data_IF_513691237404
#
_entry.id   IF_513691237404
#
_cell.length_a   1.000
_cell.length_b   1.000
_cell.length_c   1.000
_cell.angle_alpha   90.00
_cell.angle_beta   90.00
_cell.angle_gamma   90.00
#
_symmetry.space_group_name_H-M   'P 1'
#
loop_
_entity.id
_entity.type
_entity.pdbx_description
1 polymer ?
#
# COMPACT_ATOMS: atom_id res chain seq x y z
N UNK A 1 -23.25 -3.54 -33.80
CA UNK A 1 -22.09 -3.18 -33.07
C UNK A 1 -22.48 -2.59 -31.61
N UNK A 2 -21.75 -3.38 -30.47
CA UNK A 2 -21.92 -2.75 -29.42
C UNK A 2 -20.58 -1.42 -29.20
N UNK A 3 -21.64 -0.45 -29.03
CA UNK A 3 -20.77 0.94 -28.56
C UNK A 3 -20.39 0.83 -27.40
N UNK A 4 -18.89 0.60 -27.20
CA UNK A 4 -18.58 0.28 -25.57
C UNK A 4 -18.70 1.68 -25.01
N UNK A 5 -19.71 1.47 -24.28
CA UNK A 5 -19.89 2.80 -23.56
C UNK A 5 -19.30 3.71 -22.28
N UNK A 6 -18.82 4.01 -22.32
CA UNK A 6 -17.84 4.85 -21.21
C UNK A 6 -18.60 5.10 -19.62
N UNK A 7 -17.70 4.17 -18.77
CA UNK A 7 -18.69 4.43 -17.46
C UNK A 7 -18.49 5.49 -16.98
N UNK A 8 -20.03 5.90 -16.82
CA UNK A 8 -20.68 7.39 -15.91
C UNK A 8 -19.70 7.37 -14.21
N UNK A 9 -19.07 8.30 -14.13
CA UNK A 9 -18.76 8.70 -12.91
C UNK A 9 -18.92 8.01 -11.79
N UNK A 10 -20.43 8.05 -11.97
CA UNK A 10 -20.91 7.25 -10.14
C UNK A 10 -20.83 5.39 -10.67
N UNK A 11 -20.78 4.94 -11.88
CA UNK A 11 -20.11 3.63 -12.36
C UNK A 11 -19.00 3.45 -12.11
N UNK A 12 -17.74 4.55 -11.82
CA UNK A 12 -16.85 3.98 -11.54
C UNK A 12 -16.54 4.21 -10.13
N UNK A 13 -17.13 5.07 -9.32
CA UNK A 13 -16.95 5.62 -8.43
C UNK A 13 -17.73 4.04 -7.39
N UNK A 14 -18.69 3.27 -8.12
CA UNK A 14 -19.15 2.27 -7.28
C UNK A 14 -17.91 1.19 -7.70
N UNK A 15 -17.71 0.96 -8.50
CA UNK A 15 -16.47 -0.40 -9.39
C UNK A 15 -15.45 -0.47 -7.98
N UNK A 16 -14.77 1.29 -8.24
CA UNK A 16 -13.56 1.55 -6.93
C UNK A 16 -13.63 1.21 -5.48
N UNK A 17 -14.92 1.26 -5.37
CA UNK A 17 -15.66 1.09 -4.05
C UNK A 17 -15.39 -0.48 -3.36
N UNK A 18 -16.26 -0.87 -4.49
CA UNK A 18 -16.62 -2.26 -4.36
C UNK A 18 -14.66 -2.92 -4.21
N UNK A 19 -13.92 -2.54 -5.04
CA UNK A 19 -12.27 -2.95 -4.45
C UNK A 19 -11.71 -2.64 -3.43
N UNK A 20 -12.02 -1.28 -2.90
CA UNK A 20 -11.48 -0.34 -0.99
C UNK A 20 -12.28 -1.16 -0.24
N UNK A 21 -13.29 -2.01 -0.67
CA UNK A 21 -13.50 -3.27 0.49
C UNK A 21 -13.73 -3.96 0.36
N UNK A 22 -12.49 -4.42 -0.18
CA UNK A 22 -11.94 -5.65 -0.23
C UNK A 22 -12.77 -7.16 -1.21
N UNK A 23 -13.31 -6.44 -2.26
CA UNK A 23 -14.01 -7.20 -2.96
C UNK A 23 -13.24 -7.80 -3.70
N UNK A 24 -13.49 -9.21 -4.57
CA UNK A 24 -12.44 -9.17 -5.54
C UNK A 24 -13.34 -9.02 -6.73
N UNK A 25 -12.10 -8.95 -8.10
CA UNK A 25 -12.69 -8.31 -9.09
C UNK A 25 -13.61 -9.17 -9.97
N UNK A 26 -13.44 -10.90 -9.77
CA UNK A 26 -15.28 -10.99 -9.84
C UNK A 26 -16.24 -11.10 -9.01
N UNK A 27 -16.26 -10.79 -7.97
CA UNK A 27 -16.78 -9.91 -7.49
C UNK A 27 -17.36 -9.07 -7.98
N UNK A 28 -16.64 -8.06 -7.39
CA UNK A 28 -17.07 -6.41 -8.40
C UNK A 28 -18.05 -6.83 -9.44
N UNK A 29 -17.69 -7.65 -10.42
CA UNK A 29 -18.12 -7.74 -11.50
C UNK A 29 -19.89 -8.16 -11.54
N UNK A 30 -19.74 -8.92 -10.72
CA UNK A 30 -20.92 -9.51 -9.94
C UNK A 30 -21.75 -8.48 -9.40
N UNK A 31 -21.47 -7.83 -8.60
CA UNK A 31 -21.95 -6.71 -8.13
C UNK A 31 -22.57 -5.35 -8.80
N UNK A 32 -21.40 -5.02 -9.63
CA UNK A 32 -21.44 -3.75 -10.71
C UNK A 32 -22.02 -3.89 -11.65
N UNK A 33 -21.95 -5.32 -12.86
CA UNK A 33 -22.82 -5.83 -14.13
C UNK A 33 -21.23 -5.44 -14.98
N UNK A 34 -20.51 -4.52 -14.39
CA UNK A 34 -18.83 -3.95 -15.51
C UNK A 34 -18.25 -4.96 -15.69
N UNK A 35 -18.10 -5.25 -17.14
CA UNK A 35 -16.35 -6.15 -17.25
C UNK A 35 -15.62 -6.41 -16.61
N UNK A 36 -15.08 -7.50 -16.92
CA UNK A 36 -13.60 -8.06 -15.97
C UNK A 36 -12.71 -7.28 -16.36
N UNK A 37 -12.80 -7.29 -17.22
CA UNK A 37 -11.22 -6.15 -18.32
C UNK A 37 -11.18 -4.61 -17.82
N UNK A 38 -12.56 -4.09 -17.93
CA UNK A 38 -12.94 -3.19 -17.50
C UNK A 38 -12.96 -2.60 -16.15
N UNK A 39 -13.07 -3.58 -14.99
CA UNK A 39 -12.55 -3.23 -14.17
C UNK A 39 -11.40 -3.05 -14.12
N UNK A 40 -10.61 -4.43 -14.19
CA UNK A 40 -9.04 -4.39 -14.36
C UNK A 40 -8.28 -3.28 -14.60
N UNK A 41 -9.04 -2.67 -15.90
CA UNK A 41 -8.14 -1.47 -16.45
C UNK A 41 -8.41 -0.51 -15.56
N UNK A 42 -9.49 0.04 -15.21
CA UNK A 42 -9.63 1.04 -14.23
C UNK A 42 -9.31 0.99 -13.00
N UNK A 43 -8.86 -0.12 -12.16
CA UNK A 43 -8.03 -0.28 -11.22
C UNK A 43 -6.59 0.84 -11.44
N UNK A 44 -6.03 -0.31 -12.58
CA UNK A 44 -4.87 0.23 -13.20
C UNK A 44 -4.80 2.30 -13.10
N UNK A 45 -5.61 2.26 -13.61
CA UNK A 45 -6.25 3.65 -14.27
C UNK A 45 -5.57 4.68 -13.10
N UNK A 46 -6.78 4.08 -12.02
CA UNK A 46 -6.84 4.93 -10.51
C UNK A 46 -5.68 4.51 -9.84
N UNK A 47 -4.66 3.19 -9.82
CA UNK A 47 -3.79 2.87 -9.04
C UNK A 47 -2.73 3.95 -9.30
N UNK A 48 -2.56 4.12 -10.58
CA UNK A 48 -1.39 4.75 -11.16
C UNK A 48 -2.13 6.35 -10.94
N UNK A 49 -3.36 7.36 -11.08
CA UNK A 49 -3.55 9.10 -10.54
C UNK A 49 -3.15 8.49 -9.23
N UNK A 50 -3.64 7.54 -8.11
CA UNK A 50 -3.45 7.93 -6.41
C UNK A 50 -1.99 7.76 -6.18
N UNK A 51 -0.77 6.78 -6.75
CA UNK A 51 0.15 7.01 -6.78
C UNK A 51 1.06 8.61 -6.97
N UNK A 52 0.45 8.99 -8.23
CA UNK A 52 0.87 10.33 -8.56
C UNK A 52 0.47 11.55 -7.66
N UNK A 53 -0.58 11.20 -7.05
CA UNK A 53 -1.60 12.36 -6.36
C UNK A 53 -0.99 12.22 -5.05
N UNK A 54 -0.76 11.10 -4.94
CA UNK A 54 0.07 10.74 -3.23
C UNK A 54 1.72 11.30 -3.55
N UNK A 55 2.37 11.33 -4.40
CA UNK A 55 3.84 11.55 -4.83
C UNK A 55 3.71 13.22 -4.42
N UNK A 56 2.86 13.59 -5.53
CA UNK A 56 2.76 15.13 -5.73
C UNK A 56 2.72 15.89 -4.16
N UNK A 57 1.35 15.44 -3.62
CA UNK A 57 0.53 16.01 -2.38
C UNK A 57 1.03 15.72 -1.06
N UNK A 58 1.19 14.52 -0.72
CA UNK A 58 1.94 13.96 0.31
C UNK A 58 3.30 13.84 0.56
N UNK A 59 3.19 15.28 1.37
CA UNK A 59 4.21 16.10 1.74
C UNK A 59 4.44 17.00 2.64
N UNK A 60 5.73 17.33 3.04
CA UNK A 60 5.83 18.50 3.80
C UNK A 60 4.89 17.93 5.51
N UNK A 61 4.95 16.50 5.69
CA UNK A 61 4.34 16.33 6.90
C UNK A 61 5.35 16.43 8.39
N UNK A 62 4.93 17.37 9.59
CA UNK A 62 5.35 17.05 10.87
C UNK A 62 5.07 15.87 11.40
N UNK A 63 6.05 14.21 11.08
CA UNK A 63 6.07 13.36 11.81
C UNK A 63 7.04 13.62 12.82
N UNK A 64 6.47 13.48 14.26
CA UNK A 64 6.59 12.96 15.00
C UNK A 64 7.40 11.62 15.51
N UNK A 65 6.89 10.69 15.08
CA UNK A 65 6.91 9.04 15.35
C UNK A 65 6.40 8.45 13.92
N UNK A 66 8.01 8.04 13.58
CA UNK A 66 7.45 7.13 12.34
C UNK A 66 7.46 5.64 12.39
N UNK A 67 6.72 4.53 12.32
CA UNK A 67 6.62 3.44 12.13
C UNK A 67 6.95 2.92 10.84
N UNK A 68 8.01 1.69 10.65
CA UNK A 68 8.22 1.26 9.07
C UNK A 68 7.95 -0.66 9.82
N UNK A 69 7.37 -0.90 8.61
CA UNK A 69 7.84 -2.60 8.53
C UNK A 69 7.06 -3.15 6.93
N UNK A 70 7.48 -4.54 6.72
CA UNK A 70 7.22 -4.76 5.21
C UNK A 70 5.84 -5.78 5.33
N UNK A 71 5.00 -6.00 4.45
CA UNK A 71 3.76 -6.95 4.83
C UNK A 71 4.39 -7.64 3.05
N UNK A 72 4.27 -9.23 3.83
CA UNK A 72 4.68 -10.39 2.74
C UNK A 72 3.32 -10.47 1.67
N UNK A 73 3.86 -10.23 0.42
CA UNK A 73 2.50 -10.88 -0.43
C UNK A 73 3.34 -11.73 -1.63
N UNK A 74 2.52 -12.27 -3.06
CA UNK A 74 3.02 -12.65 -4.10
C UNK A 74 2.75 -12.38 -4.99
N UNK A 75 3.11 -12.43 -6.49
CA UNK A 75 2.67 -12.32 -7.99
C UNK A 75 2.93 -13.61 -8.83
N UNK A 76 1.82 -13.89 -9.24
CA UNK A 76 1.45 -15.17 -10.00
C UNK A 76 1.70 -16.52 -9.07
N UNK A 77 2.82 -16.49 -8.38
CA UNK A 77 2.91 -18.03 -7.31
C UNK A 77 4.04 -17.16 -6.46
N UNK A 78 3.98 -18.24 -5.13
CA UNK A 78 5.11 -17.78 -4.24
C UNK A 78 6.70 -18.08 -4.96
N UNK A 79 7.79 -17.55 -4.54
CA UNK A 79 9.08 -17.73 -5.04
C UNK A 79 9.55 -19.27 -5.19
N UNK A 80 8.83 -20.27 -3.90
CA UNK A 80 9.00 -21.44 -3.89
C UNK A 80 8.63 -22.64 -5.25
N UNK A 81 7.98 -21.82 -6.02
CA UNK A 81 7.59 -22.59 -6.59
C UNK A 81 7.25 -21.87 -7.92
N UNK A 82 8.25 -20.85 -8.57
CA UNK A 82 8.54 -20.23 -9.60
C UNK A 82 9.42 -20.77 -10.01
N UNK A 83 9.28 -20.83 -11.88
CA UNK A 83 9.95 -21.48 -12.94
C UNK A 83 11.05 -19.87 -13.23
N UNK A 84 12.52 -20.58 -13.97
CA UNK A 84 13.16 -19.13 -13.80
C UNK A 84 12.51 -18.35 -15.34
N UNK A 85 11.61 -19.02 -16.24
CA UNK A 85 10.96 -17.74 -17.33
C UNK A 85 10.05 -17.31 -16.42
N UNK A 86 9.05 -17.36 -15.18
CA UNK A 86 8.20 -16.89 -14.75
C UNK A 86 8.81 -16.15 -13.79
N UNK A 87 10.33 -15.93 -13.04
CA UNK A 87 10.48 -15.20 -12.05
C UNK A 87 11.28 -13.98 -13.21
N UNK A 88 11.55 -14.21 -14.39
CA UNK A 88 11.95 -13.41 -15.49
C UNK A 88 10.84 -12.10 -15.52
N UNK A 89 9.17 -13.39 -16.15
CA UNK A 89 8.31 -12.16 -16.14
C UNK A 89 7.78 -11.40 -14.74
N UNK A 90 8.87 -11.72 -13.61
CA UNK A 90 8.30 -10.88 -12.70
C UNK A 90 7.34 -11.61 -11.53
N UNK A 91 7.51 -12.91 -11.87
CA UNK A 91 6.61 -13.82 -10.65
C UNK A 91 7.43 -14.25 -9.21
N UNK A 92 7.00 -13.88 -8.62
CA UNK A 92 7.60 -14.63 -6.96
C UNK A 92 7.07 -13.39 -6.10
N UNK A 93 7.63 -13.56 -4.36
CA UNK A 93 7.81 -13.05 -3.71
C UNK A 93 7.70 -11.40 -3.67
N UNK A 94 6.92 -10.60 -3.20
CA UNK A 94 6.94 -9.35 -3.20
C UNK A 94 6.59 -8.51 -1.74
N UNK A 95 7.35 -7.78 -1.40
CA UNK A 95 7.02 -7.26 -0.07
C UNK A 95 6.43 -5.48 -0.62
N UNK A 96 5.56 -5.07 0.69
CA UNK A 96 4.89 -4.00 0.88
C UNK A 96 5.48 -3.38 1.72
N UNK A 97 6.20 -2.21 1.59
CA UNK A 97 7.18 -1.32 2.55
C UNK A 97 6.14 -0.56 3.20
N UNK A 98 6.03 0.18 4.41
CA UNK A 98 4.33 1.05 4.80
C UNK A 98 5.48 1.71 6.17
N UNK A 99 5.30 3.04 5.50
CA UNK A 99 5.45 3.95 6.79
C UNK A 99 4.02 5.08 7.35
N UNK A 100 4.35 4.32 8.72
CA UNK A 100 2.98 5.00 9.37
C UNK A 100 3.60 5.94 10.12
N UNK A 101 3.11 7.49 9.87
CA UNK A 101 2.86 8.36 11.11
C UNK A 101 2.15 7.84 12.40
N UNK A 102 2.42 7.44 13.69
CA UNK A 102 1.82 6.75 14.41
C UNK A 102 1.07 7.99 15.01
N UNK A 103 0.95 8.81 15.23
CA UNK A 103 0.08 10.28 16.25
C UNK A 103 -0.86 10.20 14.89
N UNK A 104 -0.88 10.41 13.62
CA UNK A 104 -1.69 10.93 12.77
C UNK A 104 -2.64 9.54 12.40
N UNK A 105 -1.81 8.36 12.07
CA UNK A 105 -2.53 7.62 11.51
C UNK A 105 -2.00 7.48 10.02
N UNK A 106 -1.35 8.61 9.58
CA UNK A 106 -1.09 9.03 7.80
C UNK A 106 0.07 7.65 7.64
N UNK A 107 -0.31 7.03 6.66
CA UNK A 107 0.51 6.34 5.84
C UNK A 107 1.15 7.60 4.85
N UNK A 108 2.33 7.72 5.18
CA UNK A 108 3.36 8.49 4.77
C UNK A 108 3.98 8.08 3.26
N UNK A 109 4.20 7.18 3.35
CA UNK A 109 4.79 6.74 2.53
C UNK A 109 4.63 4.75 1.97
N UNK A 110 4.98 4.34 1.01
CA UNK A 110 5.08 3.10 0.77
C UNK A 110 5.47 2.74 -0.96
N UNK A 111 6.50 1.04 -0.34
CA UNK A 111 7.04 0.85 -1.72
C UNK A 111 6.87 -0.27 -1.81
N UNK A 112 6.84 -0.60 -3.12
CA UNK A 112 6.04 -2.47 -3.41
C UNK A 112 7.75 -3.10 -4.23
N UNK A 113 8.65 -4.04 -3.87
CA UNK A 113 9.36 -4.21 -3.67
C UNK A 113 9.98 -5.81 -3.15
N UNK A 114 11.11 -6.04 -3.79
CA UNK A 114 11.87 -7.15 -2.85
C UNK A 114 12.09 -6.78 -1.72
N UNK A 115 12.35 -7.55 -0.83
CA UNK A 115 12.73 -7.44 0.77
C UNK A 115 14.49 -7.45 0.93
N UNK A 116 15.22 -6.45 -0.04
CA UNK A 116 16.80 -6.43 0.00
C UNK A 116 17.03 -4.51 0.26
N UNK A 117 18.36 -4.82 0.47
CA UNK A 117 18.92 -3.55 0.58
C UNK A 117 18.21 -2.31 -0.31
N UNK A 118 18.40 -2.68 -1.65
CA UNK A 118 17.72 -1.21 -3.04
C UNK A 118 16.18 -0.83 -2.41
N UNK A 119 14.66 -1.78 -2.17
CA UNK A 119 13.85 -1.54 -1.60
C UNK A 119 13.98 -0.67 -0.31
N UNK A 120 15.05 -1.46 0.75
CA UNK A 120 14.97 -0.46 1.98
C UNK A 120 15.43 0.76 1.41
N UNK A 121 16.19 1.24 0.52
CA UNK A 121 17.17 2.49 0.21
C UNK A 121 15.45 3.49 0.06
N UNK A 122 15.46 2.68 -1.59
CA UNK A 122 14.29 3.09 -2.44
C UNK A 122 13.54 4.15 -1.07
N UNK A 123 12.65 3.39 -0.41
CA UNK A 123 11.40 3.20 0.68
C UNK A 123 12.35 4.64 1.50
N UNK A 124 13.04 4.37 2.48
CA UNK A 124 13.56 5.55 3.30
C UNK A 124 13.74 6.92 3.17
N UNK A 125 14.50 6.84 1.87
CA UNK A 125 14.95 8.32 0.67
C UNK A 125 12.93 8.68 0.59
N UNK A 126 11.96 8.01 0.33
CA UNK A 126 10.87 8.86 0.10
C UNK A 126 10.40 9.05 1.46
N UNK A 127 10.69 8.57 2.27
CA UNK A 127 10.43 9.02 3.78
C UNK A 127 10.67 10.12 4.19
N UNK A 128 12.28 10.38 3.86
CA UNK A 128 12.85 11.62 4.01
C UNK A 128 12.05 12.87 3.80
N UNK A 129 12.13 12.34 2.01
CA UNK A 129 11.73 13.09 1.47
C UNK A 129 10.20 14.16 1.81
N UNK A 130 9.68 13.58 2.32
CA UNK A 130 8.34 13.56 2.75
C UNK A 130 7.85 14.10 3.87
N UNK A 131 9.28 14.59 4.97
CA UNK A 131 9.23 14.67 6.29
C UNK A 131 9.50 15.75 6.58
N UNK A 132 9.27 16.78 7.54
CA UNK A 132 9.84 17.93 7.87
C UNK A 132 10.32 18.04 9.39
N UNK A 133 11.40 18.24 9.56
CA UNK A 133 12.20 18.09 11.47
C UNK A 133 12.86 16.81 11.16
N UNK A 134 12.71 16.23 12.54
CA UNK A 134 13.65 15.18 13.30
C UNK A 134 12.35 14.20 13.65
N UNK A 135 12.49 13.31 12.98
CA UNK A 135 11.29 12.29 13.40
C UNK A 135 11.82 11.28 14.58
N UNK A 136 11.16 10.39 15.51
CA UNK A 136 11.78 9.85 15.68
C UNK A 136 11.35 8.19 15.10
N UNK A 137 12.12 7.07 14.44
CA UNK A 137 11.72 6.70 13.45
C UNK A 137 11.93 4.90 14.27
N UNK A 138 10.97 4.01 14.35
CA UNK A 138 10.88 2.87 15.08
C UNK A 138 10.85 2.08 14.00
N UNK A 139 11.63 0.90 13.41
CA UNK A 139 11.73 -0.32 12.87
C UNK A 139 11.57 -1.56 13.58
N UNK A 140 11.09 -2.91 12.58
CA UNK A 140 11.92 -4.12 13.73
C UNK A 140 13.41 -4.47 13.34
N UNK A 141 13.49 -5.59 13.35
CA UNK A 141 14.88 -5.71 13.45
C UNK A 141 15.46 -6.27 12.26
N UNK A 142 14.76 -5.83 11.42
CA UNK A 142 15.71 -5.90 9.94
C UNK A 142 16.89 -5.05 9.09
N UNK A 143 17.78 -5.86 9.30
CA UNK A 143 18.87 -5.19 8.75
C UNK A 143 18.76 -4.17 8.03
N UNK A 144 18.66 -4.30 6.57
CA UNK A 144 19.00 -3.32 5.48
C UNK A 144 18.19 -2.17 5.46
N UNK A 145 17.30 -1.83 7.00
CA UNK A 145 16.97 -0.53 7.71
C UNK A 145 17.77 0.46 8.08
N UNK A 146 19.06 -0.57 8.92
CA UNK A 146 20.54 0.32 9.34
C UNK A 146 20.91 1.23 8.37
N UNK A 147 21.40 0.67 7.21
CA UNK A 147 22.12 1.77 6.44
C UNK A 147 21.12 2.66 6.01
N UNK A 148 19.20 2.24 5.51
CA UNK A 148 18.70 3.08 4.71
C UNK A 148 18.46 4.29 5.50
N UNK A 149 18.28 4.35 6.70
CA UNK A 149 17.70 5.17 7.55
C UNK A 149 19.00 5.81 7.71
N UNK A 150 20.28 5.61 8.33
CA UNK A 150 21.24 6.27 7.91
C UNK A 150 21.57 7.60 6.66
N UNK A 151 21.55 6.23 5.34
CA UNK A 151 21.86 7.04 4.09
C UNK A 151 20.49 8.27 3.99
N UNK A 152 19.16 7.96 4.57
CA UNK A 152 17.99 8.69 3.87
C UNK A 152 17.90 9.99 5.05
N UNK A 153 18.23 9.81 6.38
CA UNK A 153 17.74 10.73 7.61
C UNK A 153 19.02 11.63 7.92
N UNK A 154 20.40 10.55 7.43
CA UNK A 154 21.57 11.13 9.02
C UNK A 154 21.39 11.25 10.07
N UNK A 155 22.05 12.58 10.65
CA UNK A 155 22.03 12.94 11.83
C UNK A 155 20.32 13.44 12.51
N UNK A 156 19.47 13.80 11.63
CA UNK A 156 17.97 14.18 11.52
C UNK A 156 17.11 13.27 11.69
N UNK A 157 17.03 12.33 12.49
CA UNK A 157 16.40 11.37 13.01
C UNK A 157 17.11 10.62 14.50
N UNK A 158 15.99 10.42 15.15
CA UNK A 158 16.12 9.40 16.27
C UNK A 158 15.81 8.22 15.79
N UNK A 159 16.31 6.86 15.85
CA UNK A 159 16.34 5.95 15.63
C UNK A 159 16.39 4.77 16.38
N UNK A 160 15.37 3.74 16.60
CA UNK A 160 15.49 2.39 17.39
C UNK A 160 14.93 1.35 16.80
N UNK A 161 15.70 0.18 16.57
CA UNK A 161 14.74 -1.13 16.41
C UNK A 161 14.23 -2.12 17.41
N UNK A 162 12.84 -2.26 17.46
CA UNK A 162 12.34 -3.34 17.88
C UNK A 162 12.43 -4.67 17.82
N UNK A 163 13.26 -5.48 18.84
CA UNK A 163 13.15 -7.41 18.08
C UNK A 163 12.50 -7.73 19.00
N UNK A 164 11.47 -8.22 18.78
CA UNK A 164 9.99 -9.25 19.04
C UNK A 164 10.42 -10.01 19.48
N UNK A 165 10.98 -10.93 20.51
CA UNK A 165 10.97 -12.57 21.23
C UNK A 165 9.69 -13.05 21.23
N UNK A 166 9.60 -14.37 20.18
CA UNK A 166 8.76 -15.11 20.06
C UNK A 166 9.12 -16.64 20.80
N UNK A 167 8.23 -16.76 21.88
CA UNK A 167 8.24 -18.12 22.98
C UNK A 167 8.25 -19.28 21.55
N UNK A 168 8.60 -20.52 21.90
CA UNK A 168 8.27 -21.74 21.04
C UNK A 168 6.38 -21.65 21.37
N UNK A 169 5.81 -22.08 20.50
CA UNK A 169 4.31 -22.75 20.59
C UNK A 169 4.21 -24.16 21.12
N UNK A 170 3.57 -23.64 22.29
CA UNK A 170 3.69 -25.20 23.16
C UNK A 170 1.83 -26.30 22.68
N UNK A 171 1.72 -25.49 20.85
CA UNK A 171 0.43 -26.32 20.48
C UNK A 171 1.35 -27.10 18.91
N UNK A 172 0.89 -28.48 18.40
CA UNK A 172 1.71 -29.20 17.16
C UNK A 172 1.07 -28.53 16.08
N UNK A 173 0.48 -27.76 16.45
CA UNK A 173 -0.49 -27.17 15.13
C UNK A 173 0.04 -25.23 14.75
N UNK A 174 1.25 -24.95 14.72
CA UNK A 174 2.03 -23.77 14.10
C UNK A 174 1.38 -23.32 12.89
N UNK A 175 0.75 -23.72 12.40
CA UNK A 175 0.27 -23.02 11.03
C UNK A 175 -0.96 -21.91 11.31
N UNK A 176 -2.02 -22.36 12.40
CA UNK A 176 -2.83 -21.06 12.83
C UNK A 176 -2.95 -20.23 13.83
N UNK A 177 -1.88 -20.78 14.85
CA UNK A 177 -1.52 -20.79 16.10
C UNK A 177 -0.24 -19.42 16.01
N UNK A 178 -0.43 -18.26 15.90
CA UNK A 178 1.29 -17.25 15.56
C UNK A 178 1.46 -17.86 17.16
N UNK A 179 2.95 -17.46 16.75
CA UNK A 179 4.01 -17.94 18.50
C UNK A 179 3.64 -16.50 19.30
N UNK A 180 3.44 -16.92 20.81
CA UNK A 180 3.83 -15.74 21.29
C UNK A 180 4.47 -14.65 21.55
N UNK A 181 4.26 -13.54 21.26
CA UNK A 181 5.33 -12.63 21.76
C UNK A 181 5.62 -12.75 23.37
N UNK A 182 6.94 -13.35 23.93
CA UNK A 182 7.30 -12.88 25.45
C UNK A 182 8.31 -11.66 25.62
N UNK A 183 8.37 -11.28 25.03
CA UNK A 183 9.16 -9.91 25.18
C UNK A 183 9.72 -9.27 23.99
N UNK A 184 10.37 -7.86 24.39
CA UNK A 184 10.60 -7.50 23.48
C UNK A 184 12.26 -6.06 23.34
N UNK A 185 13.00 -6.46 22.76
CA UNK A 185 14.39 -5.90 22.49
C UNK A 185 14.47 -4.71 22.19
N UNK A 186 14.39 -3.18 22.65
CA UNK A 186 14.62 -2.12 22.32
C UNK A 186 16.12 -1.71 22.03
N UNK A 187 16.68 -2.02 20.74
CA UNK A 187 18.00 -1.16 20.52
C UNK A 187 17.78 0.05 20.15
N UNK A 188 18.64 1.56 20.70
CA UNK A 188 18.86 2.62 20.11
C UNK A 188 19.90 2.23 19.09
N UNK A 189 19.91 3.11 18.21
CA UNK A 189 20.71 2.90 16.42
C UNK A 189 21.34 3.91 17.01
N UNK A 190 21.20 5.19 16.77
CA UNK A 190 21.30 6.58 16.58
C UNK A 190 20.31 7.74 17.26
N UNK A 191 20.95 8.60 17.89
CA UNK A 191 20.62 10.19 18.57
C UNK A 191 20.09 9.71 19.77
N UNK A 192 18.63 10.05 20.00
CA UNK A 192 18.39 9.84 20.99
C UNK A 192 16.46 9.06 21.61
N UNK A 193 16.13 7.91 20.81
CA UNK A 193 14.95 7.74 20.94
C UNK A 193 14.02 7.85 22.24
N UNK A 194 13.10 8.50 22.40
CA UNK A 194 12.11 8.05 24.17
C UNK A 194 11.77 6.98 23.57
N UNK A 195 12.16 6.05 25.12
CA UNK A 195 11.90 4.56 25.27
C UNK A 195 10.53 4.18 25.20
N UNK A 196 9.88 4.78 25.84
CA UNK A 196 8.14 4.56 25.68
C UNK A 196 7.54 4.75 24.47
N UNK A 197 8.22 5.60 23.39
CA UNK A 197 7.41 5.71 21.77
C UNK A 197 8.21 4.67 20.67
N UNK A 198 8.88 3.73 21.54
CA UNK A 198 9.32 2.75 20.40
C UNK A 198 8.45 1.95 20.86
N UNK A 199 7.71 1.38 19.53
CA UNK A 199 7.18 0.52 19.07
C UNK A 199 6.68 0.76 17.40
N UNK A 200 6.27 -0.96 17.16
CA UNK A 200 5.76 -1.06 15.74
C UNK A 200 4.32 -1.51 16.09
N UNK A 201 3.80 -1.03 16.93
CA UNK A 201 2.04 -1.76 16.43
C UNK A 201 0.89 -1.09 16.15
N UNK A 202 1.32 0.14 15.45
CA UNK A 202 0.51 0.79 14.86
C UNK A 202 0.58 0.36 13.10
N UNK A 203 1.72 0.33 12.46
CA UNK A 203 2.50 -0.31 11.26
C UNK A 203 1.89 -1.67 11.26
N UNK A 204 1.96 -2.77 12.43
CA UNK A 204 1.31 -3.99 12.40
C UNK A 204 0.13 -4.10 12.42
N UNK A 205 -1.05 -2.89 12.85
CA UNK A 205 -1.91 -3.23 12.91
C UNK A 205 -2.46 -2.40 11.48
N UNK A 206 -1.65 -1.39 10.84
CA UNK A 206 -2.13 -1.35 9.47
C UNK A 206 -1.31 -2.50 8.51
N UNK A 207 -0.49 -3.13 8.78
CA UNK A 207 -0.62 -4.02 7.88
C UNK A 207 -1.17 -5.31 8.05
N UNK A 208 -2.34 -5.72 9.35
CA UNK A 208 -3.34 -6.67 9.58
C UNK A 208 -4.95 -5.65 8.88
N UNK A 209 -4.94 -4.32 8.56
CA UNK A 209 -5.87 -4.09 8.11
C UNK A 209 -5.76 -3.90 6.32
N UNK A 210 -4.46 -3.96 5.98
CA UNK A 210 -4.35 -4.12 4.90
C UNK A 210 -4.91 -5.73 4.08
N UNK A 211 -4.54 -6.39 5.22
CA UNK A 211 -5.05 -8.16 4.70
C UNK A 211 -6.28 -8.03 4.59
N UNK A 212 -7.27 -7.62 5.99
CA UNK A 212 -8.85 -7.49 6.17
C UNK A 212 -9.76 -7.18 4.74
N UNK A 213 -8.56 -5.40 4.00
CA UNK A 213 -9.25 -5.03 3.39
C UNK A 213 -8.65 -5.10 1.72
N UNK A 214 -8.16 -5.70 1.81
CA UNK A 214 -7.41 -5.87 -0.09
C UNK A 214 -7.22 -7.55 -0.02
N UNK A 215 -7.94 -7.78 -1.34
CA UNK A 215 -8.06 -9.22 -1.22
C UNK A 215 -6.79 -10.05 -1.93
N UNK A 216 -5.83 -8.46 -2.10
CA UNK A 216 -4.50 -9.52 -2.94
C UNK A 216 -3.51 -9.96 -1.62
N UNK A 217 -3.92 -9.37 -0.25
CA UNK A 217 -2.92 -10.18 0.78
C UNK A 217 -3.63 -10.77 1.67
N UNK A 218 -5.50 -11.39 0.99
CA UNK A 218 -6.16 -12.55 1.91
C UNK A 218 -5.01 -13.89 1.71
N UNK A 219 -5.09 -14.16 3.36
CA UNK A 219 -4.10 -15.80 2.95
C UNK A 219 -5.30 -16.85 2.99
N UNK A 220 -4.98 -17.68 1.99
CA UNK A 220 -5.55 -19.05 1.64
C UNK A 220 -6.33 -18.98 0.67
N UNK A 221 -6.78 -17.70 -0.39
CA UNK A 221 -7.22 -17.31 -1.64
C UNK A 221 -6.46 -17.09 -2.73
N UNK A 222 -7.36 -17.40 -3.53
CA UNK A 222 -6.44 -16.83 -5.26
C UNK A 222 -6.76 -15.87 -5.84
N UNK A 223 -7.00 -15.12 -4.72
CA UNK A 223 -6.93 -13.35 -4.79
C UNK A 223 -5.81 -12.96 -5.32
N UNK A 224 -4.53 -13.51 -4.81
CA UNK A 224 -3.33 -13.09 -5.68
C UNK A 224 -2.90 -12.12 -7.19
N UNK A 225 -1.87 -11.14 -7.08
CA UNK A 225 -1.62 -10.46 -8.31
C UNK A 225 -1.44 -11.23 -9.28
N UNK A 226 -1.44 -11.26 -10.70
CA UNK A 226 -0.92 -11.86 -11.74
C UNK A 226 0.09 -10.92 -12.17
N UNK A 227 0.20 -9.79 -11.60
CA UNK A 227 1.23 -8.80 -12.76
C UNK A 227 1.59 -7.68 -11.26
N UNK A 228 2.87 -7.35 -11.39
CA UNK A 228 3.75 -6.73 -10.20
C UNK A 228 3.24 -5.53 -10.32
N UNK A 229 2.94 -4.50 -11.24
CA UNK A 229 2.64 -3.27 -11.44
C UNK A 229 0.87 -3.39 -11.14
N UNK A 230 0.28 -4.35 -11.24
CA UNK A 230 -1.25 -4.12 -10.96
C UNK A 230 -1.18 -4.42 -9.33
N UNK A 231 -0.56 -4.82 -8.92
CA UNK A 231 -0.13 -5.00 -7.32
C UNK A 231 0.21 -3.96 -6.69
N UNK A 232 1.45 -2.92 -7.32
CA UNK A 232 1.71 -1.55 -6.84
C UNK A 232 0.18 -0.82 -7.51
N UNK A 233 -0.41 -0.67 -8.22
CA UNK A 233 -1.91 -0.26 -8.74
C UNK A 233 -2.80 -0.26 -7.47
N UNK A 234 -2.43 -1.71 -7.12
CA UNK A 234 -4.26 -1.60 -6.28
C UNK A 234 -3.14 -1.33 -4.23
N UNK A 235 -2.16 -1.21 -4.50
CA UNK A 235 -1.32 -0.74 -2.52
C UNK A 235 -1.78 0.72 -2.99
N UNK A 236 -1.57 1.35 -3.99
CA UNK A 236 -1.60 3.07 -4.13
C UNK A 236 -3.29 3.65 -4.27
N UNK A 237 -4.36 2.83 -4.71
CA UNK A 237 -5.17 3.00 -4.45
C UNK A 237 -6.06 2.85 -3.24
N UNK A 238 -5.29 1.43 -2.31
CA UNK A 238 -6.01 1.35 -1.13
C UNK A 238 -5.10 2.87 0.13
N UNK A 239 -4.05 2.76 0.02
CA UNK A 239 -3.27 4.19 0.42
C UNK A 239 -3.97 5.26 0.60
N UNK A 240 -4.75 5.51 -0.69
CA UNK A 240 -5.08 6.76 -1.05
C UNK A 240 -6.58 6.83 -0.37
N UNK A 241 -7.25 5.53 -0.59
CA UNK A 241 -8.55 5.25 -0.06
C UNK A 241 -8.15 5.44 1.83
N UNK A 242 -7.52 4.62 2.32
CA UNK A 242 -7.42 5.13 3.87
C UNK A 242 -7.02 6.03 4.27
N UNK A 243 -6.04 7.10 3.72
CA UNK A 243 -5.60 8.29 3.72
C UNK A 243 -6.33 9.38 4.15
N UNK A 244 -7.64 9.40 3.36
CA UNK A 244 -8.62 10.49 2.34
C UNK A 244 -9.66 10.10 2.69
N UNK A 245 -10.17 8.86 2.03
CA UNK A 245 -11.52 8.58 2.50
C UNK A 245 -12.32 7.61 3.47
N UNK A 246 -11.35 7.01 3.77
CA UNK A 246 -12.15 6.10 5.18
C UNK A 246 -12.20 7.06 6.50
N UNK A 247 -12.69 7.49 7.47
CA UNK A 247 -12.75 8.09 8.82
C UNK A 247 -12.29 6.71 9.56
N UNK A 248 -10.91 6.87 10.60
CA UNK A 248 -10.22 6.10 10.97
C UNK A 248 -10.86 6.32 12.39
N UNK A 249 -11.61 5.18 12.74
CA UNK A 249 -12.30 4.70 14.44
C UNK A 249 -11.87 5.64 15.71
N UNK A 250 -10.89 5.84 16.02
CA UNK A 250 -9.65 6.38 16.76
C UNK A 250 -9.84 8.12 16.46
N UNK A 251 -9.19 8.52 15.45
CA UNK A 251 -9.12 9.84 15.16
C UNK A 251 -10.61 10.13 15.20
N UNK A 252 -11.74 9.70 14.77
CA UNK A 252 -13.08 10.03 14.43
C UNK A 252 -13.14 11.08 12.71
N UNK A 253 -11.79 11.48 12.20
CA UNK A 253 -11.54 11.88 10.69
C UNK A 253 -10.41 11.01 10.26
N UNK A 254 -10.07 11.33 8.85
CA UNK A 254 -8.89 10.61 7.96
C UNK A 254 -8.27 10.82 8.34
N UNK A 255 -6.99 10.03 7.61
CA UNK A 255 -5.47 10.29 8.42
C UNK A 255 -5.08 11.34 7.50
N UNK A 256 -5.18 11.88 6.84
CA UNK A 256 -5.19 13.38 5.71
C UNK A 256 -6.01 14.57 6.54
N UNK A 257 -7.18 14.38 6.85
CA UNK A 257 -7.33 15.48 8.00
C UNK A 257 -6.65 15.74 9.06
N UNK A 258 -6.16 14.64 9.85
CA UNK A 258 -5.78 14.98 11.33
C UNK A 258 -3.83 15.44 10.55
N UNK A 259 -3.38 14.99 9.19
CA UNK A 259 -2.11 15.58 8.95
C UNK A 259 -2.32 16.90 8.38
N UNK A 260 -3.24 17.16 7.98
CA UNK A 260 -3.68 18.66 8.04
C UNK A 260 -3.67 18.82 6.41
N UNK A 261 -3.54 18.00 5.59
CA UNK A 261 -3.34 17.52 4.19
C UNK A 261 -4.71 18.05 3.90
N UNK A 262 -6.13 17.72 4.04
CA UNK A 262 -7.50 18.01 3.72
C UNK A 262 -8.25 18.27 4.89
N UNK A 263 -9.02 19.18 3.97
CA UNK A 263 -10.29 20.05 5.34
C UNK A 263 -11.71 18.96 5.80
N UNK A 264 -11.15 17.69 4.58
CA UNK A 264 -13.04 17.31 4.35
C UNK A 264 -12.39 15.94 4.74
N UNK A 265 -13.44 15.00 5.00
CA UNK A 265 -13.58 13.74 4.09
C UNK A 265 -13.69 13.37 2.82
N UNK A 266 -12.71 12.79 1.89
CA UNK A 266 -12.91 12.95 0.60
C UNK A 266 -14.25 11.92 0.38
N UNK A 267 -14.85 11.87 -0.58
CA UNK A 267 -16.07 10.79 -1.30
C UNK A 267 -15.27 10.44 -2.22
N UNK A 268 -15.99 9.44 -2.50
CA UNK A 268 -15.39 8.21 -3.52
C UNK A 268 -15.54 9.23 -4.83
N UNK A 269 -16.19 10.00 -5.55
CA UNK A 269 -16.42 11.31 -6.92
C UNK A 269 -15.32 11.70 -6.72
N UNK A 270 -14.80 12.17 -5.66
CA UNK A 270 -13.40 13.00 -5.86
C UNK A 270 -12.37 12.09 -5.88
N UNK A 271 -12.14 11.18 -4.99
CA UNK A 271 -11.18 10.02 -5.59
C UNK A 271 -11.26 9.43 -7.37
N UNK A 272 -12.25 9.63 -7.69
CA UNK A 272 -12.47 9.33 -9.19
C UNK A 272 -11.71 10.31 -10.30
N UNK A 273 -12.43 11.40 -9.57
CA UNK A 273 -12.32 12.81 -10.34
C UNK A 273 -10.25 12.83 -10.49
N UNK A 274 -9.47 11.86 -9.89
CA UNK A 274 -8.59 12.20 -10.29
C UNK A 274 -7.67 11.69 -11.28
N UNK A 275 -9.11 10.45 -11.92
CA UNK A 275 -8.73 10.52 -12.95
C UNK A 275 -8.81 11.45 -14.40
N UNK A 276 -7.57 11.51 -15.51
CA UNK A 276 -7.44 12.43 -16.55
C UNK A 276 -9.18 12.12 -17.12
N UNK A 277 -9.81 13.62 -17.47
CA UNK A 277 -11.17 13.62 -18.34
C UNK A 277 -10.12 12.78 -19.68
N UNK A 278 -10.70 11.33 -20.04
CA UNK A 278 -10.64 11.32 -21.25
C UNK A 278 -11.76 12.18 -22.39
N UNK A 279 -11.06 12.78 -23.22
CA UNK A 279 -11.74 13.44 -24.27
C UNK A 279 -12.40 12.09 -25.26
N UNK A 280 -13.35 12.49 -25.54
CA UNK A 280 -14.16 11.37 -26.57
C UNK A 280 -13.55 11.29 -28.02
N UNK A 281 -12.55 10.54 -28.25
CA UNK A 281 -12.37 10.54 -29.84
C UNK A 281 -13.64 9.94 -30.41
N UNK A 282 -13.84 10.90 -31.23
CA UNK A 282 -15.15 10.44 -32.30
C UNK A 282 -14.17 9.46 -33.37
N UNK A 283 -14.40 8.41 -33.35
CA UNK A 283 -14.11 7.57 -34.51
C UNK A 283 -14.00 7.90 -35.89
N UNK A 284 -13.50 8.14 -36.39
CA UNK A 284 -13.33 8.31 -37.86
C UNK A 284 -14.36 7.24 -38.97
N UNK A 285 -14.82 7.61 -39.94
CA UNK A 285 -15.90 6.57 -40.83
C UNK A 285 -14.98 5.19 -40.94
N UNK A 286 -15.53 4.28 -40.69
CA UNK A 286 -15.13 2.76 -41.25
C UNK A 286 -14.42 2.80 -42.41
N UNK A 287 -13.08 2.61 -43.07
CA UNK A 287 -12.35 2.07 -43.84
C UNK A 287 -13.17 1.04 -44.33
N UNK A 288 -13.50 0.80 -45.31
CA UNK A 288 -13.75 -0.14 -45.98
C UNK A 288 -12.22 -1.09 -46.35
N UNK A 289 -12.11 -2.40 -45.95
CA UNK A 289 -10.89 -3.04 -46.40
C UNK A 289 -11.36 -3.48 -47.72
N UNK A 290 -10.32 -2.90 -48.79
CA UNK A 290 -10.32 -3.36 -49.85
C UNK A 290 -9.62 -4.89 -50.11
N UNK A 291 -10.18 -5.09 -51.18
CA UNK A 291 -9.92 -7.15 -51.29
C UNK A 291 -9.23 -6.67 -51.93
N UNK A 292 -7.96 -7.44 -51.81
CA UNK A 292 -7.09 -8.07 -53.22
C UNK A 292 -6.65 -9.00 -53.29
#
# INVERSE_FOLDING_TARGET
>A
MVSMKQLSTSQRAQVIRCICEGNSIRSTVRITGVAKNTVARLLCEMGCACADYHHRNVRGLRVQRLQCDEIWSFVGAKAKNVTLEQKAAGWGDVWTWTAIDADTKMCVTFHVGDRGKHSAFAFMQDCASRIIGKPQITTDAHKPYLKAVEDAFGGDADYAMLHKVYGASGEPETRYSPATCIGCDMKTVSGVPDPKHVSTSFVERQNLTMRMSMRRFTRLTNGFSKKVENHGHAVALYFMYYNFVRVHQTLRVTPAMEAGLSGHVWDMDELVALLPETKSVKRGPYKKRTET
#
